data_IF_359457982070
#
_entry.id   IF_359457982070
#
_cell.length_a   1.000
_cell.length_b   1.000
_cell.length_c   1.000
_cell.angle_alpha   90.00
_cell.angle_beta   90.00
_cell.angle_gamma   90.00
#
_symmetry.space_group_name_H-M   'P 1'
#
loop_
_entity.id
_entity.type
_entity.pdbx_description
1 polymer ?
#
# COMPACT_ATOMS: atom_id res chain seq x y z
N UNK A 1 0.78 16.44 7.32
CA UNK A 1 -0.38 15.87 5.83
C UNK A 1 0.93 15.27 4.89
N UNK A 2 1.05 14.04 4.75
CA UNK A 2 1.89 13.09 3.79
C UNK A 2 1.16 12.93 2.48
N UNK A 3 0.94 12.39 1.55
CA UNK A 3 0.66 11.73 0.17
C UNK A 3 1.14 10.44 0.19
N UNK A 4 0.42 9.55 0.07
CA UNK A 4 0.98 8.13 -0.28
C UNK A 4 -0.18 7.33 -1.52
N UNK A 5 0.75 6.66 -2.16
CA UNK A 5 0.49 6.36 -3.45
C UNK A 5 0.54 4.63 -2.68
N UNK A 6 -0.67 4.18 -3.57
CA UNK A 6 -1.41 2.40 -2.95
C UNK A 6 -1.60 1.99 -3.96
N UNK A 7 -1.25 0.86 -4.49
CA UNK A 7 -1.65 -0.04 -5.65
C UNK A 7 -1.70 -1.09 -4.95
N UNK A 8 -2.99 -1.86 -5.40
CA UNK A 8 -3.98 -3.50 -5.15
C UNK A 8 -3.19 -4.21 -5.65
N UNK A 9 -2.54 -4.98 -4.88
CA UNK A 9 -1.93 -6.42 -5.49
C UNK A 9 -2.69 -7.27 -6.51
N UNK A 10 -2.50 -7.78 -7.62
CA UNK A 10 -3.16 -8.45 -8.93
C UNK A 10 -4.15 -7.69 -9.63
N UNK A 11 -4.58 -6.22 -9.23
CA UNK A 11 -6.04 -5.51 -10.14
C UNK A 11 -4.78 -4.53 -10.76
N UNK A 12 -4.61 -4.72 -12.44
CA UNK A 12 -4.59 -3.84 -13.30
C UNK A 12 -4.75 -2.19 -12.99
N UNK A 13 -4.32 -1.23 -13.03
CA UNK A 13 -4.72 0.03 -13.28
C UNK A 13 -4.97 0.16 -11.51
N UNK A 14 -4.66 -0.34 -10.79
CA UNK A 14 -5.48 -0.20 -9.18
C UNK A 14 -4.61 1.37 -8.46
N UNK A 15 -3.51 1.97 -8.84
CA UNK A 15 -2.94 2.72 -8.43
C UNK A 15 -3.53 4.18 -8.10
N UNK A 16 -3.48 4.29 -6.79
CA UNK A 16 -4.39 6.18 -6.38
C UNK A 16 -3.69 6.30 -5.16
N UNK A 17 -3.52 7.42 -4.38
CA UNK A 17 -2.92 8.21 -3.51
C UNK A 17 -4.33 8.56 -2.70
N UNK A 18 -3.82 8.19 -1.15
CA UNK A 18 -4.08 8.82 0.05
C UNK A 18 -3.66 9.53 0.53
N UNK A 19 -4.15 10.74 1.06
CA UNK A 19 -3.52 11.94 1.94
C UNK A 19 -3.80 11.59 3.59
N UNK A 20 -2.81 11.13 4.35
CA UNK A 20 -2.88 11.38 5.78
C UNK A 20 -1.85 12.43 6.20
N UNK A 21 -2.28 12.63 7.91
CA UNK A 21 -0.96 12.96 8.31
C UNK A 21 0.02 12.41 9.43
N UNK A 22 1.34 12.79 9.29
CA UNK A 22 2.54 11.43 10.14
C UNK A 22 2.06 11.40 11.14
N UNK A 23 1.08 11.63 12.13
CA UNK A 23 0.87 11.78 13.78
C UNK A 23 -0.54 10.31 13.63
N UNK A 24 -0.86 10.54 12.47
CA UNK A 24 -2.14 9.21 11.81
C UNK A 24 -1.45 7.95 12.20
N UNK A 25 -2.51 6.76 12.44
CA UNK A 25 -2.09 5.48 12.58
C UNK A 25 -1.76 4.33 11.39
N UNK A 26 -1.50 3.87 11.28
CA UNK A 26 -1.66 2.50 9.70
C UNK A 26 -3.44 2.36 10.27
N UNK A 27 -4.53 2.33 11.04
CA UNK A 27 -5.78 2.18 11.10
C UNK A 27 -6.08 3.20 10.71
N UNK A 28 -5.60 4.05 10.48
CA UNK A 28 -6.54 5.76 9.51
C UNK A 28 -5.87 6.11 8.76
N UNK A 29 -4.98 5.19 8.33
CA UNK A 29 -4.28 4.91 6.50
C UNK A 29 -5.50 3.91 5.86
N UNK A 30 -6.01 2.52 6.91
CA UNK A 30 -6.66 1.49 6.28
C UNK A 30 -7.97 2.15 5.69
N UNK A 31 -8.75 3.20 7.00
CA UNK A 31 -9.61 3.46 6.67
C UNK A 31 -9.80 4.25 5.78
N UNK A 32 -9.00 5.51 5.41
CA UNK A 32 -8.73 6.53 4.34
C UNK A 32 -8.30 5.84 3.14
N UNK A 33 -7.90 4.65 2.95
CA UNK A 33 -7.71 3.88 1.96
C UNK A 33 -8.89 3.23 1.81
N UNK A 34 -9.76 2.24 1.91
CA UNK A 34 -11.21 1.93 2.10
C UNK A 34 -12.19 3.30 1.55
N UNK A 35 -12.23 4.45 2.35
CA UNK A 35 -12.93 5.71 1.90
C UNK A 35 -12.96 6.15 0.46
N UNK A 36 -11.42 6.14 -0.19
CA UNK A 36 -10.86 6.09 -1.03
C UNK A 36 -11.60 4.90 -2.51
N UNK A 37 -11.54 3.83 -2.23
CA UNK A 37 -11.76 3.09 -3.20
C UNK A 37 -13.16 1.95 -1.93
N UNK A 38 -14.14 2.61 -1.84
CA UNK A 38 -15.57 2.05 -1.32
C UNK A 38 -15.43 0.46 -2.23
N UNK A 39 -15.68 0.94 -3.69
CA UNK A 39 -16.30 0.16 -4.59
C UNK A 39 -15.22 -1.15 -5.02
N UNK A 40 -14.12 -1.06 -4.57
CA UNK A 40 -13.41 -2.09 -5.01
C UNK A 40 -13.25 -2.70 -3.89
N UNK A 41 -12.50 -1.92 -2.09
CA UNK A 41 -12.70 -2.61 -0.93
C UNK A 41 -13.90 -2.90 -0.31
N UNK A 42 -14.27 -4.12 -0.39
CA UNK A 42 -15.55 -4.64 0.38
C UNK A 42 -15.52 -4.39 1.77
N UNK A 43 -15.70 -5.28 2.91
CA UNK A 43 -15.81 -5.04 4.08
C UNK A 43 -15.18 -4.25 5.00
N UNK A 44 -14.73 -4.46 6.13
CA UNK A 44 -14.05 -3.62 7.03
C UNK A 44 -12.86 -3.07 6.77
N UNK A 45 -12.10 -2.31 7.59
CA UNK A 45 -11.01 -1.48 6.95
C UNK A 45 -9.75 -2.26 8.01
N UNK A 46 -10.30 -2.72 8.66
CA UNK A 46 -8.92 -3.35 9.84
C UNK A 46 -8.64 -4.75 9.29
N UNK A 47 -9.38 -5.29 8.30
CA UNK A 47 -8.67 -6.43 7.95
C UNK A 47 -8.46 -6.22 6.67
N UNK A 48 -8.04 -5.22 6.57
CA UNK A 48 -6.68 -4.89 5.13
C UNK A 48 -5.23 -5.06 5.40
N UNK A 49 -4.78 -5.79 5.19
CA UNK A 49 -3.01 -6.18 5.05
C UNK A 49 -2.62 -4.94 3.57
N UNK A 50 -2.10 -4.14 4.56
CA UNK A 50 -0.69 -3.12 4.15
C UNK A 50 0.67 -3.30 3.95
N UNK A 51 1.29 -3.01 3.12
CA UNK A 51 2.96 -3.61 2.91
C UNK A 51 3.31 -2.79 2.50
N UNK A 52 5.06 -1.94 2.79
CA UNK A 52 5.60 -1.13 2.19
C UNK A 52 6.58 -1.71 1.18
N UNK A 53 5.84 -0.80 -0.10
CA UNK A 53 6.56 -1.28 -1.40
C UNK A 53 8.15 -0.71 -1.68
N UNK A 54 8.52 -1.61 0.09
CA UNK A 54 10.18 -0.95 -0.40
C UNK A 54 11.11 -1.92 -0.37
N UNK A 55 11.78 -1.84 -1.24
CA UNK A 55 13.32 -2.78 -1.70
C UNK A 55 14.83 -2.48 -1.22
N UNK A 56 15.10 -3.23 -0.59
CA UNK A 56 16.22 -2.68 -0.02
C UNK A 56 16.51 -1.60 0.75
N UNK A 57 15.57 -0.83 1.69
CA UNK A 57 15.15 0.31 2.31
C UNK A 57 14.68 1.30 1.16
N UNK A 58 14.29 0.85 0.35
CA UNK A 58 14.11 2.16 -0.94
C UNK A 58 12.68 2.14 -0.59
N UNK A 59 11.90 3.17 -1.22
CA UNK A 59 10.64 3.22 -2.14
C UNK A 59 10.95 2.43 -3.80
N UNK A 60 9.88 1.52 -4.00
CA UNK A 60 10.27 0.88 -5.40
C UNK A 60 9.84 2.46 -6.05
N UNK A 61 10.90 2.64 -7.51
CA UNK A 61 10.60 3.39 -8.53
C UNK A 61 9.36 3.09 -9.46
N UNK A 62 8.83 4.55 -10.05
CA UNK A 62 8.42 3.89 -11.16
C UNK A 62 8.44 3.47 -12.17
N UNK A 63 9.58 3.27 -12.98
CA UNK A 63 10.45 2.77 -13.75
C UNK A 63 10.74 1.07 -13.20
N UNK A 64 10.88 1.06 -12.13
CA UNK A 64 11.15 -0.54 -11.91
C UNK A 64 10.22 -1.55 -12.12
N UNK A 65 11.00 -2.46 -12.88
CA UNK A 65 10.23 -3.72 -13.48
C UNK A 65 9.05 -4.16 -12.51
N UNK A 66 9.07 -4.13 -11.18
CA UNK A 66 8.06 -4.50 -10.40
C UNK A 66 7.28 -3.84 -10.12
N UNK A 67 7.61 -2.65 -9.91
CA UNK A 67 6.64 -1.59 -10.24
C UNK A 67 5.43 -1.37 -11.40
N UNK A 68 6.27 -2.05 -12.59
CA UNK A 68 5.46 -2.12 -14.16
C UNK A 68 4.68 -2.91 -14.08
N UNK A 69 5.06 -4.46 -14.20
CA UNK A 69 4.11 -5.12 -13.52
C UNK A 69 3.32 -5.76 -12.61
N UNK A 70 3.48 -4.68 -11.38
CA UNK A 70 1.62 -4.18 -10.47
C UNK A 70 0.94 -3.27 -11.34
N UNK A 71 1.12 -2.67 -12.28
CA UNK A 71 0.35 -1.78 -12.73
C UNK A 71 -0.26 -2.61 -13.94
N UNK A 72 0.29 -3.62 -14.62
CA UNK A 72 -0.36 -5.03 -15.08
C UNK A 72 -1.06 -5.37 -14.42
N UNK A 73 -1.47 -5.41 -13.25
CA UNK A 73 -1.90 -6.57 -12.52
C UNK A 73 -1.54 -7.96 -11.79
N UNK A 74 0.03 -7.68 -12.37
CA UNK A 74 1.08 -8.64 -12.18
C UNK A 74 1.94 -8.82 -10.73
N UNK A 75 2.29 -9.91 -10.07
CA UNK A 75 2.77 -10.33 -8.94
C UNK A 75 4.23 -10.37 -9.47
N UNK A 76 5.24 -9.10 -9.67
CA UNK A 76 6.58 -9.25 -9.74
C UNK A 76 7.11 -10.18 -8.03
N UNK A 77 8.19 -11.07 -8.61
CA UNK A 77 8.61 -12.07 -7.11
C UNK A 77 9.36 -10.66 -5.77
N UNK A 78 9.97 -9.57 -6.18
CA UNK A 78 10.19 -8.47 -5.29
C UNK A 78 9.07 -8.23 -4.56
N UNK A 79 7.44 -7.69 -5.09
CA UNK A 79 6.58 -7.78 -4.89
C UNK A 79 5.86 -8.65 -3.77
N UNK A 80 6.04 -10.46 -4.23
CA UNK A 80 5.73 -11.33 -3.55
C UNK A 80 6.69 -11.34 -2.10
N UNK A 81 8.10 -10.90 -2.47
CA UNK A 81 9.33 -11.05 -0.98
C UNK A 81 8.40 -10.12 0.17
N UNK A 82 8.13 -8.60 -1.07
CA UNK A 82 7.42 -7.64 0.32
C UNK A 82 6.07 -8.22 1.28
N UNK A 83 5.59 -9.02 0.19
CA UNK A 83 4.17 -9.74 1.13
C UNK A 83 4.20 -10.72 1.87
N UNK A 84 5.35 -11.69 1.56
CA UNK A 84 5.86 -12.87 2.28
C UNK A 84 6.71 -11.75 3.85
N UNK A 85 7.04 -10.58 3.74
CA UNK A 85 7.59 -10.00 4.60
C UNK A 85 6.60 -10.00 5.76
N UNK A 86 7.10 -8.31 6.77
CA UNK A 86 6.04 -7.91 8.09
C UNK A 86 5.43 -7.68 7.20
N UNK A 87 4.24 -7.36 7.55
CA UNK A 87 2.88 -6.64 7.37
C UNK A 87 2.70 -5.19 8.29
N UNK A 88 1.82 -4.46 7.85
CA UNK A 88 2.00 -3.01 8.61
C UNK A 88 1.17 -3.72 9.98
N UNK A 89 1.56 -3.07 11.35
CA UNK A 89 1.19 -2.97 12.78
C UNK A 89 0.19 -1.51 12.43
N UNK A 90 -1.31 -2.08 12.27
CA UNK A 90 -2.07 -1.20 12.56
C UNK A 90 -1.83 0.08 13.75
N UNK A 91 -1.26 -0.44 14.63
CA UNK A 91 -0.73 0.88 15.98
C UNK A 91 0.44 1.75 15.29
N UNK A 92 1.24 1.24 14.15
CA UNK A 92 2.16 2.23 13.51
C UNK A 92 1.86 3.34 13.35
N UNK A 93 2.71 4.48 13.67
CA UNK A 93 2.55 5.70 13.06
C UNK A 93 2.91 5.69 11.43
N UNK A 94 2.25 7.00 10.95
CA UNK A 94 2.67 6.91 9.17
C UNK A 94 4.47 7.85 9.84
N UNK A 95 4.68 8.55 10.10
CA UNK A 95 5.88 8.63 10.89
C UNK A 95 7.45 7.39 10.51
N UNK A 96 7.11 6.64 11.23
CA UNK A 96 7.43 5.62 11.23
C UNK A 96 7.68 4.80 10.14
N UNK A 97 6.79 4.87 8.97
CA UNK A 97 6.38 4.11 7.79
C UNK A 97 7.59 4.35 6.32
#
# INVERSE_FOLDING_TARGET
>A
MVKLFCAIVGVAGSAFSVRVDESDSVDDLKDAIKARKPDTIKGEADKLQLFLAKKDGAWLKDDDPATLELEEGKTHQDIQTVIDGEKMKATWTIEDV
#
